data_IF_868038948805
#
_entry.id   IF_868038948805
#
_cell.length_a   1.000
_cell.length_b   1.000
_cell.length_c   1.000
_cell.angle_alpha   90.00
_cell.angle_beta   90.00
_cell.angle_gamma   90.00
#
_symmetry.space_group_name_H-M   'P 1'
#
loop_
_entity.id
_entity.type
_entity.pdbx_description
1 polymer ?
#
# COMPACT_ATOMS: atom_id res chain seq x y z
N UNK A 1 9.19 22.85 -34.86
CA UNK A 1 10.46 21.75 -34.71
C UNK A 1 11.26 21.45 -33.23
N UNK A 2 11.44 22.52 -32.83
CA UNK A 2 12.14 22.17 -31.49
C UNK A 2 11.32 21.96 -30.41
N UNK A 3 9.96 22.83 -29.68
CA UNK A 3 9.11 22.25 -29.12
C UNK A 3 8.59 20.75 -28.98
N UNK A 4 8.68 20.05 -30.56
CA UNK A 4 8.01 18.69 -30.66
C UNK A 4 9.07 17.52 -30.45
N UNK A 5 10.35 18.20 -30.39
CA UNK A 5 11.35 17.32 -29.86
C UNK A 5 11.52 16.65 -28.28
N UNK A 6 11.58 18.26 -27.39
CA UNK A 6 10.97 18.30 -25.96
C UNK A 6 10.28 17.27 -25.74
N UNK A 7 9.05 17.81 -26.18
CA UNK A 7 7.64 16.91 -25.84
C UNK A 7 7.96 15.53 -26.08
N UNK A 8 8.32 14.89 -26.98
CA UNK A 8 8.73 13.61 -27.34
C UNK A 8 9.78 13.12 -26.09
N UNK A 9 10.84 13.53 -25.51
CA UNK A 9 11.29 13.29 -24.79
C UNK A 9 10.84 13.29 -23.30
N UNK A 10 10.22 14.23 -22.83
CA UNK A 10 9.29 14.17 -21.52
C UNK A 10 8.49 13.01 -21.47
N UNK A 11 7.74 13.23 -22.69
CA UNK A 11 6.22 12.12 -23.13
C UNK A 11 6.82 10.74 -22.55
N UNK A 12 8.08 10.25 -23.41
CA UNK A 12 8.88 8.78 -22.98
C UNK A 12 9.09 8.82 -21.78
N UNK A 13 9.75 10.10 -20.79
CA UNK A 13 10.45 9.97 -19.72
C UNK A 13 9.14 9.52 -18.79
N UNK A 14 8.24 10.63 -18.86
CA UNK A 14 7.04 10.14 -17.84
C UNK A 14 6.42 8.96 -17.94
N UNK A 15 5.96 8.39 -19.56
CA UNK A 15 5.48 7.05 -19.45
C UNK A 15 6.56 6.01 -19.17
N UNK A 16 7.42 5.77 -19.13
CA UNK A 16 8.69 5.30 -18.81
C UNK A 16 8.43 5.21 -17.38
N UNK A 17 8.64 6.34 -16.54
CA UNK A 17 8.48 6.43 -14.90
C UNK A 17 7.16 5.82 -14.62
N UNK A 18 5.81 6.28 -14.90
CA UNK A 18 4.28 5.76 -14.87
C UNK A 18 4.51 4.21 -15.10
N UNK A 19 5.33 3.22 -16.01
CA UNK A 19 5.55 2.17 -16.19
C UNK A 19 6.43 1.68 -15.09
N UNK A 20 7.48 1.75 -14.85
CA UNK A 20 8.34 1.46 -13.39
C UNK A 20 7.10 1.52 -12.31
N UNK A 21 6.49 2.60 -11.88
CA UNK A 21 5.94 2.76 -10.82
C UNK A 21 4.34 1.63 -10.56
N UNK A 22 4.15 1.82 -11.76
CA UNK A 22 2.97 0.77 -11.74
C UNK A 22 3.56 -0.46 -11.94
N UNK A 23 4.61 -1.06 -12.11
CA UNK A 23 5.04 -2.60 -12.24
C UNK A 23 5.68 -2.47 -10.96
N UNK A 24 6.32 -1.76 -9.60
CA UNK A 24 6.42 -2.27 -8.61
C UNK A 24 5.44 -2.33 -7.88
N UNK A 25 4.30 -1.56 -8.01
CA UNK A 25 2.90 -1.39 -7.30
C UNK A 25 2.59 -2.58 -7.20
N UNK A 26 2.33 -3.06 -8.64
CA UNK A 26 1.60 -4.89 -8.96
C UNK A 26 2.94 -5.71 -8.12
N UNK A 27 4.21 -5.94 -8.26
CA UNK A 27 4.82 -6.67 -7.65
C UNK A 27 5.06 -6.73 -5.98
N UNK A 28 4.23 -5.82 -5.57
CA UNK A 28 4.05 -6.04 -4.05
C UNK A 28 2.77 -7.04 -4.25
N UNK A 29 1.79 -7.16 -4.64
CA UNK A 29 0.89 -8.05 -4.80
C UNK A 29 1.12 -9.48 -5.00
N UNK A 30 2.15 -9.52 -5.79
CA UNK A 30 2.72 -11.01 -6.23
C UNK A 30 3.79 -11.30 -4.76
N UNK A 31 4.17 -10.33 -4.00
CA UNK A 31 4.79 -11.13 -3.03
C UNK A 31 3.89 -11.13 -1.71
N UNK A 32 2.85 -10.57 -1.10
CA UNK A 32 1.69 -10.56 -0.71
C UNK A 32 1.30 -11.95 -0.36
N UNK A 33 1.00 -12.93 -1.98
CA UNK A 33 0.12 -13.97 -2.21
C UNK A 33 2.00 -15.02 -2.05
N UNK A 34 2.85 -14.73 -2.42
CA UNK A 34 4.31 -15.53 -2.01
C UNK A 34 3.92 -15.79 -0.68
N UNK A 35 4.34 -14.41 0.56
CA UNK A 35 4.46 -14.55 1.79
C UNK A 35 2.92 -15.18 2.67
N UNK A 36 1.38 -15.15 1.58
CA UNK A 36 0.39 -16.22 1.78
C UNK A 36 0.95 -17.42 1.56
N UNK A 37 1.20 -18.27 0.60
CA UNK A 37 1.71 -19.55 0.88
C UNK A 37 2.79 -19.60 1.84
N UNK A 38 3.90 -19.27 1.84
CA UNK A 38 4.55 -19.53 3.06
C UNK A 38 3.92 -19.51 4.09
N UNK A 39 3.10 -18.48 4.84
CA UNK A 39 2.90 -18.03 5.74
C UNK A 39 1.52 -19.65 6.09
N UNK A 40 0.73 -19.67 5.31
CA UNK A 40 -0.23 -20.62 5.53
C UNK A 40 0.59 -22.19 5.41
N UNK A 41 1.69 -22.34 5.45
CA UNK A 41 2.49 -23.44 5.42
C UNK A 41 3.42 -23.78 6.84
N UNK A 42 3.40 -22.87 7.62
CA UNK A 42 4.78 -22.49 8.60
C UNK A 42 3.81 -22.40 9.97
N UNK A 43 2.69 -21.46 9.67
CA UNK A 43 2.05 -20.59 10.71
C UNK A 43 0.45 -21.46 11.07
N UNK A 44 0.13 -21.25 12.26
CA UNK A 44 -1.28 -21.60 12.69
C UNK A 44 -2.17 -20.98 11.85
N UNK A 45 -3.26 -21.18 11.67
CA UNK A 45 -4.15 -20.49 10.12
C UNK A 45 -4.59 -19.21 10.70
N UNK A 46 -4.90 -18.83 11.89
CA UNK A 46 -5.10 -17.29 12.60
C UNK A 46 -4.02 -16.37 12.34
N UNK A 47 -2.38 -16.56 12.65
CA UNK A 47 -1.56 -16.42 12.47
C UNK A 47 -1.43 -16.20 11.35
N UNK A 48 -1.33 -17.20 10.14
CA UNK A 48 -0.91 -16.80 8.68
C UNK A 48 -2.05 -15.76 8.32
N UNK A 49 -3.49 -15.95 8.93
CA UNK A 49 -4.53 -14.67 8.13
C UNK A 49 -4.16 -13.28 8.64
N UNK A 50 -3.71 -13.19 9.98
CA UNK A 50 -2.98 -11.92 10.57
C UNK A 50 -2.08 -11.20 9.89
N UNK A 51 -0.97 -12.25 9.09
CA UNK A 51 0.00 -11.63 8.72
C UNK A 51 -0.31 -10.93 7.24
N UNK A 52 -1.16 -11.95 6.68
CA UNK A 52 -1.66 -11.60 5.42
C UNK A 52 -2.75 -10.34 5.52
N UNK A 53 -3.57 -10.19 6.45
CA UNK A 53 -4.62 -8.86 6.73
C UNK A 53 -3.57 -7.73 6.81
N UNK A 54 -2.58 -7.77 7.82
CA UNK A 54 -1.58 -6.36 7.72
C UNK A 54 -0.55 -6.24 6.46
N UNK A 55 -0.18 -7.31 5.70
CA UNK A 55 0.48 -7.06 4.81
C UNK A 55 -0.09 -6.46 3.51
N UNK A 56 -1.49 -6.97 3.34
CA UNK A 56 -2.92 -5.82 2.34
C UNK A 56 -2.83 -4.84 3.27
N UNK A 57 -3.19 -4.31 4.58
CA UNK A 57 -3.34 -3.11 4.98
C UNK A 57 -2.36 -2.26 4.93
N UNK A 58 -0.94 -2.81 4.82
CA UNK A 58 0.23 -1.89 4.59
C UNK A 58 0.54 -1.52 2.63
N UNK A 59 -0.24 -2.25 2.33
CA UNK A 59 -0.13 -2.19 0.67
C UNK A 59 -0.94 -0.71 0.73
N UNK A 60 -2.21 -1.10 0.87
CA UNK A 60 -3.40 0.12 0.69
C UNK A 60 -2.83 1.04 1.00
N UNK A 61 -2.27 1.17 2.75
CA UNK A 61 -1.54 2.17 3.32
C UNK A 61 -0.98 2.76 2.65
N UNK A 62 -0.01 2.41 1.76
CA UNK A 62 1.12 2.76 0.80
C UNK A 62 0.46 3.67 -0.25
N UNK A 63 -0.45 3.85 -0.03
CA UNK A 63 -1.40 4.60 -1.45
C UNK A 63 -1.74 6.15 -0.97
N UNK A 64 -1.69 6.16 0.43
CA UNK A 64 -2.57 7.51 1.39
C UNK A 64 -1.35 8.45 0.95
N UNK A 65 -1.89 9.82 0.76
CA UNK A 65 -1.39 10.87 0.18
C UNK A 65 -0.54 11.22 -1.06
N UNK A 66 -1.16 10.18 -1.71
CA UNK A 66 -0.23 10.08 -3.27
C UNK A 66 -1.09 11.23 -3.87
N UNK A 67 -2.38 11.09 -3.92
CA UNK A 67 -2.98 12.34 -4.71
C UNK A 67 -4.24 12.54 -3.47
N UNK A 68 -4.58 13.59 -2.53
CA UNK A 68 -4.64 13.99 -1.65
C UNK A 68 -6.46 14.21 -1.75
N UNK A 69 -6.43 14.44 -2.58
CA UNK A 69 -8.32 14.19 -2.86
C UNK A 69 -8.99 12.82 -3.11
N UNK A 70 -8.06 12.12 -3.32
CA UNK A 70 -8.45 10.67 -4.22
C UNK A 70 -7.84 9.56 -3.62
N UNK A 71 -7.04 9.83 -2.74
CA UNK A 71 -6.17 8.89 -1.61
C UNK A 71 -5.74 9.30 -0.60
N UNK A 72 -6.75 10.13 0.02
CA UNK A 72 -6.82 10.37 1.29
C UNK A 72 -7.57 9.42 2.33
N UNK A 73 -7.60 9.33 3.46
CA UNK A 73 -7.54 8.26 4.53
C UNK A 73 -9.02 8.20 4.41
N UNK A 74 -9.61 9.32 3.79
CA UNK A 74 -11.36 9.68 4.62
C UNK A 74 -11.87 9.07 3.04
N UNK A 75 -11.59 8.84 1.92
CA UNK A 75 -12.19 9.00 0.69
C UNK A 75 -11.42 7.44 0.23
N UNK A 76 -10.26 6.99 0.26
CA UNK A 76 -9.83 5.83 0.56
C UNK A 76 -9.62 4.65 0.98
N UNK A 77 -8.81 4.87 1.99
CA UNK A 77 -8.02 3.78 3.15
C UNK A 77 -9.18 3.33 3.73
N UNK A 78 -10.14 4.38 4.39
CA UNK A 78 -11.14 4.10 5.42
C UNK A 78 -12.26 3.00 4.88
N UNK A 79 -12.77 3.64 3.32
CA UNK A 79 -13.62 2.83 2.65
C UNK A 79 -13.20 1.25 1.91
N UNK A 80 -11.76 0.98 2.00
CA UNK A 80 -11.76 -0.34 1.88
C UNK A 80 -11.59 -0.71 3.32
N UNK A 81 -11.06 0.02 4.43
CA UNK A 81 -10.81 -0.97 5.47
C UNK A 81 -12.70 -1.43 5.90
N UNK A 82 -13.67 -0.35 5.89
CA UNK A 82 -15.14 -0.79 5.93
C UNK A 82 -15.27 -1.75 4.99
N UNK A 83 -15.06 -1.97 3.63
CA UNK A 83 -15.33 -2.91 2.87
C UNK A 83 -14.90 -4.04 3.39
N UNK A 84 -13.19 -4.27 3.70
CA UNK A 84 -12.09 -5.36 4.07
C UNK A 84 -12.06 -5.96 5.06
N UNK A 85 -12.10 -5.06 5.99
CA UNK A 85 -11.90 -5.12 7.74
C UNK A 85 -10.59 -5.47 7.68
N UNK A 86 -9.78 -4.85 7.34
CA UNK A 86 -8.26 -4.89 7.58
C UNK A 86 -7.78 -4.80 9.00
N UNK A 87 -8.29 -3.62 9.61
CA UNK A 87 -7.95 -2.69 10.46
C UNK A 87 -9.05 -2.85 11.85
N UNK A 88 -8.91 -3.89 12.59
CA UNK A 88 -9.90 -3.44 13.90
C UNK A 88 -10.02 -1.59 14.22
N UNK A 89 -11.03 -1.13 15.22
CA UNK A 89 -10.91 0.11 15.79
C UNK A 89 -9.90 1.04 16.52
N UNK A 90 -8.86 -0.31 17.25
CA UNK A 90 -8.11 -0.04 18.12
C UNK A 90 -6.83 0.80 17.08
N UNK A 91 -6.31 -0.59 16.32
CA UNK A 91 -5.72 -0.21 15.28
C UNK A 91 -5.36 0.70 13.80
N UNK A 92 -6.62 1.58 13.81
CA UNK A 92 -6.95 2.55 13.13
C UNK A 92 -6.35 3.38 14.04
N UNK A 93 -7.01 3.88 15.17
CA UNK A 93 -6.67 4.93 16.48
C UNK A 93 -5.26 4.70 16.28
N UNK A 94 -4.04 3.70 15.98
CA UNK A 94 -3.16 3.77 16.31
C UNK A 94 -2.15 4.26 14.91
N UNK A 95 -3.06 3.92 13.64
CA UNK A 95 -2.37 4.84 12.30
C UNK A 95 -2.54 6.09 12.20
N UNK A 96 -3.76 6.75 12.89
CA UNK A 96 -3.93 8.02 13.05
C UNK A 96 -3.13 8.66 13.93
N UNK A 97 -2.66 7.67 14.98
CA UNK A 97 -1.98 8.77 15.82
C UNK A 97 0.20 8.81 14.86
N UNK A 98 0.00 7.50 14.45
CA UNK A 98 1.70 7.35 13.57
C UNK A 98 1.05 8.43 11.94
N UNK A 99 0.68 9.03 11.72
CA UNK A 99 -0.06 9.88 10.99
C UNK A 99 0.06 9.36 9.63
N UNK A 100 -1.56 8.56 9.12
CA UNK A 100 -1.88 7.73 8.26
C UNK A 100 -2.17 9.13 6.85
N UNK A 101 -2.61 10.11 6.91
CA UNK A 101 -2.69 11.06 5.92
C UNK A 101 -1.63 11.38 5.61
N UNK A 102 -0.24 11.05 6.35
CA UNK A 102 1.19 12.28 5.85
C UNK A 102 1.62 11.87 4.70
N UNK A 103 1.21 10.40 4.81
CA UNK A 103 1.94 9.70 3.28
C UNK A 103 3.72 9.88 3.26
N UNK A 104 3.89 9.71 4.94
CA UNK A 104 5.91 9.80 4.59
C UNK A 104 5.84 8.28 4.90
N UNK A 105 5.30 7.53 4.39
CA UNK A 105 5.13 6.18 4.58
C UNK A 105 5.39 5.05 5.98
N UNK A 106 5.84 5.77 7.42
CA UNK A 106 5.61 5.62 8.54
C UNK A 106 4.43 4.54 8.58
N UNK A 107 3.18 4.94 8.29
CA UNK A 107 2.10 3.86 8.50
C UNK A 107 2.09 2.16 8.00
N UNK A 108 2.75 2.37 6.57
CA UNK A 108 2.97 1.05 6.42
C UNK A 108 4.11 0.24 6.41
N UNK A 109 4.74 1.11 6.92
CA UNK A 109 6.09 0.20 8.24
C UNK A 109 5.61 -0.13 9.12
N UNK A 110 5.01 0.58 9.61
CA UNK A 110 3.98 0.19 11.43
C UNK A 110 3.52 -1.09 10.80
N UNK A 111 2.23 -1.29 10.13
CA UNK A 111 1.79 -2.59 9.30
C UNK A 111 2.40 -3.47 9.50
N UNK A 112 3.70 -3.58 8.47
CA UNK A 112 4.24 -4.52 8.32
C UNK A 112 5.63 -4.98 9.44
N UNK A 113 6.11 -4.21 10.55
CA UNK A 113 6.36 -4.89 11.85
C UNK A 113 5.39 -5.46 12.73
N UNK A 114 3.81 -5.29 12.55
CA UNK A 114 3.30 -5.64 13.30
C UNK A 114 2.84 -7.65 12.88
N UNK A 115 3.09 -7.62 11.36
CA UNK A 115 3.58 -9.19 11.01
C UNK A 115 4.37 -9.99 11.91
N UNK A 116 5.23 -9.08 12.45
CA UNK A 116 6.13 -9.98 13.47
C UNK A 116 6.09 -10.47 14.84
N UNK A 117 4.84 -9.00 15.22
CA UNK A 117 4.82 -9.48 16.81
C UNK A 117 3.44 -10.19 16.64
#
# INVERSE_FOLDING_TARGET
GFLSFFLVLFVNQANARFNTMYKNSMECEERIFDIANVAATYFPKASAQRVVRYMNAAHAAGYVGLASEVYSQQNFFDKLNQQHKFLTPSEMARMEQVGLERGDGDCYRELLLWTIQ
#
